data_IF_796443783545
#
_entry.id   IF_796443783545
#
_cell.length_a   1.000
_cell.length_b   1.000
_cell.length_c   1.000
_cell.angle_alpha   90.00
_cell.angle_beta   90.00
_cell.angle_gamma   90.00
#
_symmetry.space_group_name_H-M   'P 1'
#
loop_
_entity.id
_entity.type
_entity.pdbx_description
1 polymer ?
#
# COMPACT_ATOMS: atom_id res chain seq x y z
N UNK A 1 5.02 -27.46 7.12
CA UNK A 1 5.43 -27.75 7.87
C UNK A 1 4.68 -27.64 9.05
N UNK A 2 5.15 -28.42 10.12
CA UNK A 2 5.22 -27.98 11.33
C UNK A 2 6.22 -28.32 12.25
N UNK A 3 6.96 -27.19 11.99
CA UNK A 3 7.93 -26.64 12.31
C UNK A 3 8.68 -26.68 13.93
N UNK A 4 7.52 -26.18 14.63
CA UNK A 4 7.07 -26.25 15.84
C UNK A 4 7.53 -27.67 16.29
N UNK A 5 6.98 -28.65 15.99
CA UNK A 5 6.74 -29.91 16.55
C UNK A 5 7.78 -30.87 16.04
N UNK A 6 8.44 -30.37 15.46
CA UNK A 6 10.02 -31.43 14.23
C UNK A 6 11.08 -31.07 14.78
N UNK A 7 11.89 -32.23 15.45
CA UNK A 7 13.10 -32.39 15.69
C UNK A 7 14.49 -31.32 14.88
N UNK A 8 14.91 -30.52 15.68
CA UNK A 8 15.92 -29.58 15.20
C UNK A 8 16.88 -29.84 13.45
N UNK A 9 16.93 -31.33 13.87
CA UNK A 9 17.61 -32.04 12.91
C UNK A 9 16.81 -32.28 11.57
N UNK A 10 15.54 -32.82 12.23
CA UNK A 10 14.04 -32.70 10.99
C UNK A 10 14.01 -31.70 10.01
N UNK A 11 14.05 -30.48 10.36
CA UNK A 11 13.79 -29.34 9.89
C UNK A 11 14.72 -28.87 8.67
N UNK A 12 16.07 -28.72 9.51
CA UNK A 12 17.44 -28.74 8.86
C UNK A 12 17.14 -29.57 7.66
N UNK A 13 16.86 -31.14 7.95
CA UNK A 13 16.99 -32.14 6.47
C UNK A 13 15.86 -31.21 6.17
N UNK A 14 14.53 -31.40 6.18
CA UNK A 14 13.66 -30.77 5.41
C UNK A 14 14.12 -29.85 4.58
N UNK A 15 14.87 -28.93 4.99
CA UNK A 15 14.92 -27.32 4.46
C UNK A 15 16.32 -27.62 3.53
N UNK A 16 16.91 -28.69 3.73
CA UNK A 16 18.36 -28.85 3.09
C UNK A 16 19.46 -27.65 3.86
N UNK A 17 19.62 -27.62 5.35
CA UNK A 17 20.00 -26.23 5.42
C UNK A 17 21.48 -27.11 6.22
N UNK A 18 22.46 -26.83 5.96
CA UNK A 18 23.40 -27.33 6.36
C UNK A 18 24.14 -26.62 7.85
N UNK A 19 24.54 -26.84 8.94
CA UNK A 19 24.93 -26.26 10.11
C UNK A 19 25.86 -24.79 9.70
N UNK A 20 26.62 -25.09 8.94
CA UNK A 20 27.14 -23.87 8.01
C UNK A 20 26.51 -22.55 7.49
N UNK A 21 24.92 -22.58 7.52
CA UNK A 21 24.27 -21.78 6.63
C UNK A 21 24.05 -22.00 5.21
N UNK A 22 23.43 -22.08 4.61
CA UNK A 22 23.09 -22.08 2.87
C UNK A 22 24.40 -21.57 2.15
N UNK A 23 24.68 -22.17 1.20
CA UNK A 23 25.90 -21.07 0.01
C UNK A 23 25.22 -19.92 -0.59
N UNK A 24 25.87 -18.99 -0.92
CA UNK A 24 25.25 -17.66 -1.49
C UNK A 24 24.77 -17.95 -2.46
N UNK A 25 24.98 -18.92 -3.34
CA UNK A 25 24.44 -19.58 -4.94
C UNK A 25 23.31 -20.26 -4.40
N UNK A 26 22.84 -21.17 -3.12
CA UNK A 26 21.62 -21.69 -3.27
C UNK A 26 20.83 -20.73 -2.59
N UNK A 27 21.27 -19.63 -1.56
CA UNK A 27 19.90 -18.75 -1.06
C UNK A 27 19.75 -17.84 -2.16
N UNK A 28 20.87 -17.28 -3.53
CA UNK A 28 20.22 -16.99 -4.81
C UNK A 28 19.34 -17.42 -5.52
N UNK A 29 19.31 -19.15 -5.99
CA UNK A 29 18.47 -19.81 -6.66
C UNK A 29 17.17 -19.91 -5.37
N UNK A 30 16.87 -19.93 -4.20
CA UNK A 30 15.88 -19.76 -3.44
C UNK A 30 15.17 -18.63 -3.33
N UNK A 31 16.28 -17.51 -3.06
CA UNK A 31 15.33 -15.95 -3.50
C UNK A 31 14.88 -16.01 -5.07
N UNK A 32 14.88 -16.87 -6.17
CA UNK A 32 14.30 -16.99 -7.38
C UNK A 32 12.70 -17.73 -7.15
N UNK A 33 13.45 -18.62 -6.24
CA UNK A 33 12.01 -19.94 -6.22
C UNK A 33 10.70 -19.54 -5.36
N UNK A 34 11.23 -18.66 -4.09
CA UNK A 34 10.35 -18.42 -3.22
C UNK A 34 9.63 -17.16 -3.00
N UNK A 35 10.29 -16.18 -4.13
CA UNK A 35 10.13 -14.74 -4.19
C UNK A 35 11.19 -13.81 -2.98
N UNK A 36 11.00 -12.27 -2.55
CA UNK A 36 11.86 -11.24 -1.67
C UNK A 36 10.94 -11.69 -0.50
N UNK A 37 11.11 -11.76 0.68
CA UNK A 37 10.57 -11.48 2.02
C UNK A 37 10.16 -10.37 2.21
N UNK A 38 9.12 -10.10 1.71
CA UNK A 38 8.16 -9.05 1.97
C UNK A 38 6.77 -8.93 1.88
N UNK A 39 5.80 -8.22 1.72
CA UNK A 39 4.58 -8.37 2.12
C UNK A 39 4.39 -7.85 0.55
N UNK A 40 2.84 -8.81 -0.12
CA UNK A 40 2.46 -8.09 -1.41
C UNK A 40 2.22 -6.90 -1.67
N UNK A 41 2.83 -5.54 -2.05
CA UNK A 41 2.79 -4.58 -2.51
C UNK A 41 1.40 -4.43 -3.12
N UNK A 42 0.58 -3.27 -2.92
CA UNK A 42 -0.88 -3.33 -4.17
C UNK A 42 -0.37 -3.01 -5.97
N UNK A 43 -0.97 -3.67 -6.13
CA UNK A 43 -0.79 -3.83 -7.87
C UNK A 43 -0.99 -2.14 -7.90
N UNK A 44 0.24 -1.32 -8.44
CA UNK A 44 0.23 0.09 -9.09
C UNK A 44 -0.39 -0.24 -10.49
N UNK A 45 -1.40 1.02 -10.14
CA UNK A 45 -2.37 1.15 -11.09
C UNK A 45 -1.76 1.78 -12.27
N UNK A 46 -1.68 1.65 -13.59
CA UNK A 46 -1.18 2.03 -14.79
C UNK A 46 -1.56 3.34 -15.17
N UNK A 47 -0.58 4.07 -15.58
CA UNK A 47 -0.76 5.51 -15.77
C UNK A 47 -1.72 5.38 -16.93
N UNK A 48 -2.18 4.54 -18.19
CA UNK A 48 -3.18 4.83 -18.96
C UNK A 48 -5.07 4.76 -18.03
N UNK A 49 -5.22 3.65 -16.80
CA UNK A 49 -5.85 3.56 -15.99
C UNK A 49 -6.24 4.83 -14.91
N UNK A 50 -5.04 5.37 -14.51
CA UNK A 50 -4.72 7.00 -13.95
C UNK A 50 -5.64 8.11 -14.17
N UNK A 51 -4.93 8.14 -16.12
CA UNK A 51 -5.47 8.60 -16.97
C UNK A 51 -7.47 8.77 -16.94
N UNK A 52 -7.67 7.57 -17.25
CA UNK A 52 -9.27 7.49 -17.50
C UNK A 52 -10.17 7.76 -16.67
N UNK A 53 -9.12 7.72 -15.26
CA UNK A 53 -9.91 7.74 -14.00
C UNK A 53 -10.34 9.44 -13.91
N UNK A 54 -9.43 10.13 -14.16
CA UNK A 54 -9.25 11.83 -14.21
C UNK A 54 -10.05 11.95 -14.87
N UNK A 55 -10.21 11.72 -15.97
CA UNK A 55 -11.42 11.71 -17.16
C UNK A 55 -13.31 11.37 -16.52
N UNK A 56 -13.25 10.85 -15.72
CA UNK A 56 -14.38 10.32 -15.12
C UNK A 56 -14.65 11.49 -13.71
N UNK A 57 -14.03 12.52 -13.77
CA UNK A 57 -14.00 13.62 -12.82
C UNK A 57 -15.71 14.21 -13.15
N UNK A 58 -16.55 14.65 -11.94
CA UNK A 58 -17.88 15.03 -12.74
C UNK A 58 -17.45 16.46 -13.38
N UNK A 59 -16.42 17.15 -13.06
CA UNK A 59 -16.31 18.36 -13.85
C UNK A 59 -15.58 18.29 -15.04
N UNK A 60 -15.01 17.45 -15.21
CA UNK A 60 -14.33 16.89 -16.23
C UNK A 60 -15.35 16.61 -17.27
N UNK A 61 -16.02 15.58 -16.87
CA UNK A 61 -17.41 14.99 -17.47
C UNK A 61 -18.75 16.63 -18.12
N UNK A 62 -18.22 17.31 -17.31
CA UNK A 62 -18.73 18.45 -17.81
C UNK A 62 -18.61 19.37 -19.16
N UNK A 63 -17.37 19.63 -18.81
CA UNK A 63 -16.36 20.31 -19.97
C UNK A 63 -16.62 19.44 -21.03
N UNK A 64 -16.27 18.17 -20.75
CA UNK A 64 -16.61 17.25 -22.40
C UNK A 64 -17.82 17.39 -23.36
N UNK A 65 -19.05 17.32 -22.14
CA UNK A 65 -20.21 17.84 -22.63
C UNK A 65 -20.29 19.06 -23.46
N UNK A 66 -19.11 20.28 -23.12
CA UNK A 66 -19.28 21.30 -22.78
C UNK A 66 -18.87 21.45 -24.53
N UNK A 67 -17.65 20.80 -24.48
CA UNK A 67 -16.79 20.41 -25.80
C UNK A 67 -17.74 20.23 -26.90
N UNK A 68 -18.62 19.35 -26.41
CA UNK A 68 -19.23 18.41 -27.60
C UNK A 68 -20.84 19.46 -28.05
N UNK A 69 -21.08 20.26 -27.19
CA UNK A 69 -22.09 20.88 -27.44
C UNK A 69 -21.74 22.21 -28.56
N UNK A 70 -20.22 22.94 -28.02
CA UNK A 70 -19.76 23.76 -29.11
C UNK A 70 -19.10 23.27 -30.27
N UNK A 71 -18.70 21.97 -29.96
CA UNK A 71 -18.45 21.62 -31.76
C UNK A 71 -19.76 20.97 -32.43
N UNK A 72 -20.89 20.36 -32.29
CA UNK A 72 -22.17 20.45 -32.96
C UNK A 72 -23.03 21.72 -33.55
N UNK A 73 -22.70 22.96 -32.34
CA UNK A 73 -22.90 24.23 -32.95
C UNK A 73 -22.38 24.82 -34.23
N UNK A 74 -20.78 24.35 -34.17
CA UNK A 74 -20.13 24.33 -35.50
C UNK A 74 -18.92 25.51 -34.24
N UNK A 75 -19.00 26.15 -33.48
CA UNK A 75 -17.96 26.51 -32.73
C UNK A 75 -16.66 25.72 -32.81
N UNK A 76 -16.00 25.34 -33.10
CA UNK A 76 -14.82 24.53 -33.37
C UNK A 76 -13.63 25.14 -32.54
N UNK A 77 -13.44 26.37 -32.65
CA UNK A 77 -12.16 27.05 -31.63
C UNK A 77 -12.50 26.97 -30.26
N UNK A 78 -13.66 27.27 -29.74
CA UNK A 78 -14.10 26.95 -28.49
C UNK A 78 -13.63 25.58 -28.12
N UNK A 79 -14.55 24.32 -28.79
CA UNK A 79 -14.26 23.39 -28.48
C UNK A 79 -12.53 22.42 -28.12
N UNK A 80 -12.27 22.92 -29.07
CA UNK A 80 -10.90 22.45 -29.30
C UNK A 80 -10.13 22.65 -28.09
N UNK A 81 -10.28 24.27 -27.76
CA UNK A 81 -9.71 25.19 -26.41
C UNK A 81 -10.02 24.11 -25.19
N UNK A 82 -11.37 23.57 -24.91
CA UNK A 82 -11.88 22.90 -23.57
C UNK A 82 -11.24 21.62 -24.11
N UNK A 83 -11.24 21.07 -24.77
CA UNK A 83 -10.44 20.40 -25.11
C UNK A 83 -9.29 20.07 -24.45
N UNK A 84 -8.47 21.01 -25.04
CA UNK A 84 -7.13 21.10 -24.47
C UNK A 84 -6.57 21.24 -23.10
N UNK A 85 -7.75 21.91 -22.53
CA UNK A 85 -7.76 22.62 -21.35
C UNK A 85 -8.15 21.01 -20.11
N UNK A 86 -9.30 20.39 -20.88
CA UNK A 86 -8.99 18.89 -20.25
C UNK A 86 -8.31 17.97 -20.21
N UNK A 87 -7.40 17.58 -21.59
CA UNK A 87 -6.10 17.11 -21.54
C UNK A 87 -5.46 17.62 -20.89
N UNK A 88 -5.31 18.81 -21.28
CA UNK A 88 -3.78 19.66 -19.90
C UNK A 88 -4.30 19.19 -18.54
N UNK A 89 -5.32 19.23 -17.62
CA UNK A 89 -5.79 19.30 -16.57
C UNK A 89 -5.68 17.41 -16.42
N UNK A 90 -6.25 16.56 -16.89
CA UNK A 90 -6.10 15.33 -16.91
C UNK A 90 -4.26 14.54 -17.09
N UNK A 91 -3.81 15.64 -17.51
CA UNK A 91 -1.90 15.30 -17.54
C UNK A 91 -1.58 15.69 -16.09
N UNK A 92 -1.77 16.57 -15.70
CA UNK A 92 -1.67 17.23 -14.33
C UNK A 92 -1.94 16.28 -13.57
N UNK A 93 -3.33 15.94 -13.52
CA UNK A 93 -3.46 15.23 -12.65
C UNK A 93 -2.77 13.79 -12.19
N UNK A 94 -2.64 13.11 -13.09
CA UNK A 94 -1.56 12.15 -13.05
C UNK A 94 -0.36 12.39 -12.91
N UNK A 95 0.44 13.59 -13.00
CA UNK A 95 1.68 13.62 -12.75
C UNK A 95 1.55 13.81 -11.38
N UNK A 96 0.87 14.72 -10.76
CA UNK A 96 0.85 14.78 -9.52
C UNK A 96 0.92 13.98 -8.60
N UNK A 97 -0.01 12.98 -9.02
CA UNK A 97 -0.64 11.52 -8.41
C UNK A 97 0.52 10.52 -7.91
N UNK A 98 1.48 10.36 -9.43
CA UNK A 98 2.41 9.97 -9.42
C UNK A 98 4.10 10.21 -8.67
N UNK A 99 3.60 11.88 -8.98
CA UNK A 99 4.83 12.63 -8.03
C UNK A 99 4.40 12.52 -6.41
N UNK A 100 3.27 11.87 -5.68
CA UNK A 100 2.45 11.98 -4.11
C UNK A 100 3.28 10.20 -4.01
N UNK A 101 2.55 9.08 -4.85
CA UNK A 101 2.98 7.98 -4.89
C UNK A 101 4.65 7.74 -4.53
N UNK A 102 5.68 8.50 -6.01
CA UNK A 102 6.27 8.56 -5.87
C UNK A 102 7.37 8.74 -4.39
N UNK A 103 7.22 9.86 -3.74
CA UNK A 103 7.17 10.38 -2.14
C UNK A 103 7.13 9.43 -1.35
N UNK A 104 5.81 8.83 -1.25
CA UNK A 104 5.40 7.69 -0.12
C UNK A 104 6.19 6.64 0.02
N UNK A 105 6.71 6.51 -1.67
CA UNK A 105 7.64 4.86 -1.93
C UNK A 105 9.20 5.29 -1.40
N UNK A 106 9.57 6.22 -1.46
CA UNK A 106 10.55 6.73 -1.30
C UNK A 106 10.86 6.61 0.92
N UNK A 107 9.78 7.10 1.41
CA UNK A 107 9.76 7.44 2.51
C UNK A 107 9.66 5.89 3.23
N UNK A 108 9.44 4.89 2.33
CA UNK A 108 9.15 3.84 3.00
C UNK A 108 10.34 2.46 2.66
N UNK A 109 11.10 2.82 1.60
CA UNK A 109 12.46 2.63 1.36
C UNK A 109 13.49 3.07 2.24
N UNK A 110 13.41 4.51 3.01
CA UNK A 110 14.14 4.76 4.28
C UNK A 110 14.30 3.72 5.01
N UNK A 111 13.29 2.98 5.47
CA UNK A 111 12.94 1.76 6.54
C UNK A 111 13.62 0.28 6.23
N UNK A 112 14.63 0.17 5.16
CA UNK A 112 15.04 -1.20 4.73
C UNK A 112 15.98 -1.39 6.10
N UNK A 113 14.99 -3.32 6.80
CA UNK A 113 15.75 -3.27 7.77
C UNK A 113 16.87 -4.46 7.34
N UNK A 114 17.50 -4.90 7.71
CA UNK A 114 18.68 -5.52 7.83
C UNK A 114 18.61 -7.00 8.77
N UNK A 115 19.30 -7.72 8.43
CA UNK A 115 19.31 -9.13 9.49
C UNK A 115 20.72 -9.57 9.13
N UNK A 116 21.05 -10.52 10.56
CA UNK A 116 22.48 -11.23 10.49
C UNK A 116 22.38 -12.65 10.14
N UNK A 117 22.89 -13.22 9.51
CA UNK A 117 22.63 -14.47 8.76
C UNK A 117 24.00 -15.02 8.56
N UNK A 118 24.08 -16.84 8.62
CA UNK A 118 25.18 -17.60 8.84
C UNK A 118 25.15 -18.28 7.68
N UNK A 119 26.16 -17.30 6.60
CA UNK A 119 25.57 -17.73 5.41
C UNK A 119 27.35 -18.56 4.81
N UNK A 120 27.73 -19.75 4.41
CA UNK A 120 28.75 -20.29 4.15
C UNK A 120 29.92 -20.20 5.19
N UNK A 121 29.43 -20.58 6.57
CA UNK A 121 30.22 -20.60 8.28
C UNK A 121 30.42 -19.36 8.37
N UNK A 122 29.93 -18.09 7.66
CA UNK A 122 30.02 -16.45 8.26
C UNK A 122 29.19 -15.76 7.89
N UNK A 123 29.23 -14.91 8.94
CA UNK A 123 27.52 -14.42 9.70
C UNK A 123 28.26 -12.89 9.29
N UNK A 124 27.22 -12.72 8.71
CA UNK A 124 26.92 -11.76 6.81
C UNK A 124 25.74 -11.00 7.17
N UNK A 125 25.58 -9.27 7.21
CA UNK A 125 24.57 -8.49 7.18
C UNK A 125 23.63 -8.87 5.83
N UNK A 126 22.36 -8.85 5.83
CA UNK A 126 21.99 -9.13 4.48
C UNK A 126 21.11 -7.80 4.60
N UNK A 127 20.06 -7.80 2.94
CA UNK A 127 18.69 -6.84 3.50
C UNK A 127 17.45 -8.02 3.94
N UNK A 128 16.91 -7.76 4.98
CA UNK A 128 15.48 -8.84 5.23
C UNK A 128 14.99 -9.40 4.20
N UNK A 129 14.92 -8.41 2.65
CA UNK A 129 13.94 -8.97 1.55
C UNK A 129 14.66 -10.09 1.10
N UNK A 130 16.14 -10.27 1.25
CA UNK A 130 16.77 -11.50 0.34
C UNK A 130 16.67 -12.48 1.60
N UNK A 131 16.38 -12.54 2.97
CA UNK A 131 15.95 -13.76 3.66
C UNK A 131 15.21 -15.14 2.95
N UNK A 132 15.62 -16.12 2.56
CA UNK A 132 14.82 -17.75 2.45
C UNK A 132 14.69 -18.37 3.22
N UNK A 133 13.82 -19.49 3.11
CA UNK A 133 13.11 -20.57 3.71
C UNK A 133 14.91 -21.19 3.55
N UNK A 134 15.30 -21.43 5.17
CA UNK A 134 16.33 -22.35 5.43
C UNK A 134 17.95 -21.29 5.54
N UNK A 135 17.73 -20.25 5.77
CA UNK A 135 18.80 -19.53 6.27
C UNK A 135 18.82 -19.17 7.96
N UNK A 136 20.05 -19.27 8.07
CA UNK A 136 20.20 -19.50 9.68
C UNK A 136 20.07 -18.11 9.93
N UNK A 137 19.45 -17.45 11.19
CA UNK A 137 18.98 -15.76 11.01
C UNK A 137 19.63 -16.06 12.95
N UNK A 138 20.52 -14.91 13.07
CA UNK A 138 21.09 -14.63 14.22
C UNK A 138 20.42 -13.58 14.91
N UNK A 139 19.77 -13.91 16.00
CA UNK A 139 18.70 -13.05 17.02
C UNK A 139 19.76 -12.03 18.20
N UNK A 140 19.69 -11.11 18.52
CA UNK A 140 20.08 -10.49 19.83
C UNK A 140 19.03 -8.88 20.23
N UNK A 141 19.28 -9.11 21.47
CA UNK A 141 18.30 -8.33 22.10
C UNK A 141 18.03 -6.71 21.18
N UNK A 142 16.61 -5.83 21.17
CA UNK A 142 17.20 -5.07 20.29
C UNK A 142 16.64 -5.26 18.46
N UNK A 143 16.93 -6.57 18.16
CA UNK A 143 16.69 -7.09 16.81
C UNK A 143 15.33 -7.12 16.86
N UNK A 144 14.53 -6.49 15.43
CA UNK A 144 13.21 -7.19 15.18
C UNK A 144 13.52 -8.59 13.84
N UNK A 145 12.44 -9.52 14.59
CA UNK A 145 12.42 -10.78 14.13
C UNK A 145 12.05 -10.63 12.31
N UNK A 146 12.86 -11.23 11.53
CA UNK A 146 12.95 -10.98 10.09
C UNK A 146 11.73 -11.88 9.07
N UNK A 147 11.95 -12.99 10.07
CA UNK A 147 10.94 -13.94 9.18
C UNK A 147 9.90 -14.90 9.89
N UNK A 148 9.41 -15.80 9.92
CA UNK A 148 8.90 -16.86 10.48
C UNK A 148 10.25 -17.65 10.90
N UNK A 149 10.93 -18.07 11.98
CA UNK A 149 11.64 -18.72 12.51
C UNK A 149 12.02 -19.94 13.45
N UNK A 150 12.02 -21.06 13.29
CA UNK A 150 12.57 -22.05 14.04
C UNK A 150 13.54 -21.72 15.00
N UNK A 151 13.34 -21.70 16.49
CA UNK A 151 14.56 -21.19 16.94
C UNK A 151 15.15 -22.78 17.32
N UNK A 152 16.73 -22.75 17.25
CA UNK A 152 17.80 -24.19 17.80
C UNK A 152 18.46 -23.70 18.23
N UNK A 153 18.70 -23.08 18.78
CA UNK A 153 19.86 -22.57 20.07
C UNK A 153 19.97 -20.78 20.32
N UNK A 154 20.32 -20.70 21.66
CA UNK A 154 20.35 -19.42 22.10
C UNK A 154 20.38 -19.57 23.47
N UNK A 155 20.14 -18.06 24.20
CA UNK A 155 20.92 -18.31 25.81
C UNK A 155 19.61 -16.92 26.19
N UNK A 156 18.98 -17.03 27.25
CA UNK A 156 17.69 -16.73 28.05
C UNK A 156 16.82 -15.31 26.74
N UNK A 157 16.49 -16.08 25.67
CA UNK A 157 16.11 -15.21 24.42
C UNK A 157 14.60 -14.80 25.06
N UNK A 158 14.22 -13.54 24.69
CA UNK A 158 12.61 -13.49 25.39
C UNK A 158 12.26 -12.70 24.16
N UNK A 159 10.96 -12.68 23.21
CA UNK A 159 10.42 -11.89 22.40
C UNK A 159 9.17 -11.30 22.95
N UNK A 160 8.97 -10.02 22.87
CA UNK A 160 7.50 -9.25 22.29
C UNK A 160 6.88 -10.02 21.56
N UNK A 161 5.75 -10.81 21.61
CA UNK A 161 5.02 -10.98 20.45
C UNK A 161 3.59 -10.09 20.81
N UNK A 162 3.12 -8.99 21.55
CA UNK A 162 2.20 -8.56 21.64
C UNK A 162 1.09 -8.48 20.42
N UNK A 163 2.12 -7.64 18.95
CA UNK A 163 1.84 -7.67 17.14
C UNK A 163 0.80 -9.11 17.12
N UNK A 164 0.90 -10.57 17.49
CA UNK A 164 0.46 -11.23 16.81
C UNK A 164 -0.34 -12.04 18.05
N UNK A 165 -0.29 -12.25 19.41
CA UNK A 165 -1.01 -12.57 20.15
C UNK A 165 -1.51 -11.45 21.56
N UNK A 166 -1.31 -10.23 21.36
CA UNK A 166 -1.82 -9.25 22.20
C UNK A 166 -1.61 -9.31 23.15
N UNK A 167 -0.94 -10.30 23.89
CA UNK A 167 0.26 -10.34 24.99
C UNK A 167 1.45 -9.39 25.33
N UNK A 168 1.39 -8.72 25.71
CA UNK A 168 2.49 -7.66 26.47
C UNK A 168 3.86 -8.23 27.12
N UNK A 169 3.47 -8.72 27.47
CA UNK A 169 4.59 -9.84 28.42
C UNK A 169 5.66 -11.03 27.78
N UNK A 170 6.94 -10.17 27.62
CA UNK A 170 7.26 -10.88 26.46
C UNK A 170 7.65 -12.51 26.77
N UNK A 171 8.08 -13.14 25.99
CA UNK A 171 7.44 -14.64 26.05
C UNK A 171 8.78 -15.39 26.21
N UNK A 172 9.25 -16.31 27.29
CA UNK A 172 10.60 -16.41 27.23
C UNK A 172 10.92 -17.85 26.27
N UNK A 173 11.35 -17.65 25.26
CA UNK A 173 11.91 -18.86 24.25
C UNK A 173 12.42 -20.19 24.61
N UNK A 174 12.64 -21.37 24.33
CA UNK A 174 13.16 -22.58 24.42
C UNK A 174 13.37 -23.15 23.03
N UNK A 175 14.29 -24.08 22.89
CA UNK A 175 14.46 -24.85 21.40
C UNK A 175 14.28 -26.12 21.73
N UNK A 176 13.37 -26.68 22.40
CA UNK A 176 12.81 -28.29 22.39
C UNK A 176 11.70 -28.45 21.02
N UNK A 177 11.53 -29.34 21.13
CA UNK A 177 10.52 -30.32 20.08
C UNK A 177 9.45 -30.25 20.82
N UNK A 178 8.26 -29.22 20.94
CA UNK A 178 6.74 -29.41 21.27
C UNK A 178 6.10 -30.38 20.67
N UNK A 179 5.81 -31.33 21.67
CA UNK A 179 5.01 -32.54 21.36
C UNK A 179 3.71 -31.95 20.81
N UNK A 180 3.07 -31.91 19.71
CA UNK A 180 1.52 -31.29 19.02
C UNK A 180 0.92 -33.31 18.81
N UNK A 181 -0.22 -32.92 20.11
CA UNK A 181 -1.01 -33.72 20.52
C UNK A 181 -2.15 -33.54 19.46
N UNK A 182 -3.44 -34.46 19.45
CA UNK A 182 -4.24 -34.14 18.60
C UNK A 182 -4.59 -32.98 17.57
N UNK A 183 -4.64 -32.31 18.57
CA UNK A 183 -4.74 -30.56 17.76
C UNK A 183 -3.38 -30.04 17.71
N UNK A 184 -3.59 -28.68 16.92
CA UNK A 184 -2.61 -27.68 16.49
C UNK A 184 -2.45 -26.53 17.63
N UNK A 185 -1.31 -26.77 18.13
CA UNK A 185 -0.96 -25.97 18.74
C UNK A 185 -1.03 -24.25 18.85
N UNK A 186 -1.42 -23.55 19.81
CA UNK A 186 -1.89 -22.13 19.77
C UNK A 186 -0.43 -21.15 19.45
N UNK A 187 -0.61 -20.26 18.73
CA UNK A 187 0.60 -19.71 18.01
C UNK A 187 1.62 -18.91 19.18
N UNK A 188 0.43 -18.42 20.54
CA UNK A 188 1.26 -17.71 21.92
C UNK A 188 1.91 -19.20 22.64
N UNK A 189 1.46 -20.06 22.29
CA UNK A 189 2.02 -21.63 22.68
C UNK A 189 3.42 -22.11 22.10
N UNK A 190 3.46 -21.67 20.85
CA UNK A 190 4.76 -21.92 20.17
C UNK A 190 6.03 -21.79 20.69
N UNK A 191 6.37 -21.62 21.80
CA UNK A 191 7.89 -21.10 22.23
C UNK A 191 8.89 -21.67 21.89
N UNK A 192 9.20 -22.35 21.10
CA UNK A 192 10.19 -22.90 20.43
C UNK A 192 10.02 -21.97 18.75
N UNK A 193 9.30 -21.20 18.32
CA UNK A 193 9.30 -20.48 17.37
C UNK A 193 9.72 -19.14 17.62
N UNK A 194 9.68 -17.79 16.32
CA UNK A 194 9.77 -16.58 16.44
C UNK A 194 9.12 -16.34 15.23
N UNK A 195 8.58 -14.38 15.64
CA UNK A 195 7.42 -14.63 14.31
C UNK A 195 7.78 -13.22 13.50
N UNK A 196 7.45 -13.32 12.14
CA UNK A 196 7.79 -12.11 11.37
C UNK A 196 6.90 -10.78 12.38
N UNK A 197 7.98 -9.79 12.53
CA UNK A 197 6.74 -8.73 13.01
C UNK A 197 6.83 -8.54 15.00
N UNK A 198 8.07 -9.61 15.44
CA UNK A 198 7.83 -9.66 16.59
C UNK A 198 9.28 -8.64 17.29
N UNK A 199 9.73 -8.45 18.07
CA UNK A 199 11.37 -8.31 18.95
C UNK A 199 11.47 -8.63 19.85
N UNK A 200 13.19 -8.78 19.31
CA UNK A 200 14.00 -9.29 20.63
C UNK A 200 14.09 -8.74 22.01
N UNK A 201 13.60 -8.80 23.01
CA UNK A 201 13.73 -7.46 24.14
C UNK A 201 14.95 -8.16 25.26
N UNK A 202 14.86 -9.51 25.12
CA UNK A 202 16.15 -9.80 25.74
C UNK A 202 16.84 -11.52 25.88
N UNK A 203 18.37 -10.91 25.61
CA UNK A 203 19.43 -12.71 25.31
C UNK A 203 19.51 -12.40 24.10
N UNK A 204 19.45 -13.74 23.44
CA UNK A 204 20.22 -14.26 22.09
C UNK A 204 20.04 -15.64 21.61
N UNK A 205 19.49 -15.53 20.05
CA UNK A 205 19.11 -16.69 19.57
C UNK A 205 19.80 -16.96 17.99
N UNK A 206 19.58 -18.06 17.93
CA UNK A 206 19.79 -18.51 16.58
C UNK A 206 18.48 -19.35 15.81
N UNK A 207 18.05 -19.19 14.58
CA UNK A 207 17.38 -19.99 14.23
C UNK A 207 17.23 -20.08 12.28
N UNK A 208 16.07 -21.01 12.45
CA UNK A 208 16.04 -21.65 10.99
C UNK A 208 14.88 -20.84 10.16
N UNK A 209 15.04 -19.97 9.03
CA UNK A 209 13.81 -19.42 8.54
C UNK A 209 12.80 -20.61 8.07
N UNK A 210 11.79 -20.47 8.62
CA UNK A 210 10.44 -21.15 7.77
C UNK A 210 9.99 -20.95 7.18
N UNK A 211 9.43 -19.55 7.10
CA UNK A 211 8.66 -18.84 6.05
C UNK A 211 9.07 -17.50 5.84
N UNK A 212 8.81 -17.08 4.61
CA UNK A 212 8.92 -15.93 4.76
C UNK A 212 7.92 -14.68 3.56
N UNK A 213 7.67 -13.57 3.82
CA UNK A 213 7.17 -12.37 3.09
C UNK A 213 5.35 -13.03 3.70
N UNK A 214 4.50 -13.28 2.70
CA UNK A 214 2.94 -13.11 2.71
C UNK A 214 3.01 -14.54 3.17
N UNK A 215 3.83 -15.97 3.36
CA UNK A 215 3.13 -17.08 3.94
C UNK A 215 3.69 -17.22 5.45
N UNK A 216 4.15 -16.27 6.29
CA UNK A 216 4.46 -15.64 7.32
C UNK A 216 3.19 -15.59 8.02
N UNK A 217 3.16 -16.10 9.61
CA UNK A 217 1.53 -15.26 10.34
C UNK A 217 1.38 -14.38 9.89
N UNK A 218 2.45 -13.11 10.15
CA UNK A 218 1.65 -11.72 10.03
C UNK A 218 1.79 -11.37 8.87
N UNK A 219 2.18 -12.50 7.13
CA UNK A 219 1.77 -11.93 5.74
C UNK A 219 0.53 -12.78 5.97
N UNK A 220 0.09 -13.30 6.50
CA UNK A 220 -1.38 -14.15 6.19
C UNK A 220 -2.56 -13.08 6.97
N UNK A 221 -2.12 -12.20 8.06
CA UNK A 221 -2.81 -11.19 8.49
C UNK A 221 -2.88 -10.34 7.38
N UNK A 222 -1.74 -9.90 6.61
CA UNK A 222 -1.61 -9.10 5.90
C UNK A 222 -2.09 -8.83 4.40
N UNK A 223 -2.33 -10.14 4.20
CA UNK A 223 -3.03 -10.81 3.08
C UNK A 223 -4.98 -10.83 3.48
N UNK A 224 -5.55 -10.94 4.62
CA UNK A 224 -6.42 -10.59 5.25
C UNK A 224 -6.77 -9.43 4.59
N UNK A 225 -6.09 -8.63 5.35
CA UNK A 225 -6.12 -6.89 5.84
C UNK A 225 -6.21 -6.79 4.23
N UNK A 226 -5.39 -6.93 3.20
CA UNK A 226 -4.93 -6.37 1.73
C UNK A 226 -6.35 -6.92 0.69
N UNK A 227 -6.94 -7.67 1.13
CA UNK A 227 -8.12 -8.43 0.62
C UNK A 227 -9.65 -7.09 1.37
N UNK A 228 -9.24 -6.54 1.76
CA UNK A 228 -10.77 -6.04 2.87
C UNK A 228 -10.25 -4.48 2.14
N UNK A 229 -11.50 -3.95 1.72
CA UNK A 229 -11.52 -2.77 0.80
C UNK A 229 -10.99 -1.56 1.73
N UNK A 230 -9.93 -0.84 1.10
CA UNK A 230 -9.52 0.46 1.79
C UNK A 230 -10.63 1.35 2.34
N UNK A 231 -11.58 1.34 3.34
CA UNK A 231 -12.07 1.75 3.76
C UNK A 231 -11.26 3.63 3.82
N UNK A 232 -11.96 4.64 3.08
CA UNK A 232 -11.68 6.18 3.07
C UNK A 232 -11.83 6.54 4.69
N UNK A 233 -10.40 7.21 5.39
CA UNK A 233 -10.66 7.72 6.30
C UNK A 233 -11.41 8.70 6.65
N UNK A 234 -12.48 9.11 8.05
CA UNK A 234 -12.99 9.66 8.23
C UNK A 234 -13.12 11.15 7.73
N UNK A 235 -11.81 11.97 7.64
CA UNK A 235 -11.27 12.81 7.33
C UNK A 235 -11.54 12.70 5.59
N UNK A 236 -11.23 12.00 4.66
CA UNK A 236 -11.74 11.91 3.26
C UNK A 236 -12.93 11.67 3.11
N UNK A 237 -13.89 10.90 4.12
CA UNK A 237 -15.34 10.61 3.90
C UNK A 237 -15.87 12.13 4.05
N UNK A 238 -15.59 12.90 4.96
CA UNK A 238 -16.01 13.99 5.31
C UNK A 238 -15.43 15.23 3.88
N UNK A 239 -14.36 15.21 3.25
CA UNK A 239 -13.90 16.27 2.48
C UNK A 239 -14.88 16.05 1.04
N UNK A 240 -14.65 14.74 0.79
CA UNK A 240 -15.27 14.35 -0.48
C UNK A 240 -17.19 14.70 -0.68
N UNK A 241 -17.63 14.68 0.39
CA UNK A 241 -19.07 15.26 1.12
C UNK A 241 -19.18 16.60 0.55
N UNK A 242 -18.16 16.83 1.34
CA UNK A 242 -17.81 18.87 1.37
C UNK A 242 -17.69 19.05 -0.08
N UNK A 243 -16.73 18.78 -0.93
CA UNK A 243 -16.50 18.11 -2.34
C UNK A 243 -18.13 18.22 -3.13
N UNK A 244 -18.27 17.37 -3.10
CA UNK A 244 -19.94 16.70 -3.87
C UNK A 244 -20.61 17.88 -3.56
N UNK A 245 -20.80 18.47 -2.39
CA UNK A 245 -21.91 20.07 -1.78
C UNK A 245 -21.58 20.64 -2.84
N UNK A 246 -20.19 21.22 -2.64
CA UNK A 246 -19.48 22.11 -3.34
C UNK A 246 -19.66 22.40 -4.86
N UNK A 247 -19.82 20.78 -5.66
CA UNK A 247 -20.23 20.55 -6.66
C UNK A 247 -21.51 20.65 -7.28
N UNK A 248 -22.27 19.97 -6.41
CA UNK A 248 -24.01 20.54 -6.69
C UNK A 248 -24.19 21.53 -6.87
N UNK A 249 -23.83 22.86 -5.29
CA UNK A 249 -24.04 24.38 -5.53
C UNK A 249 -23.48 25.24 -6.59
N UNK A 250 -22.28 24.82 -6.97
CA UNK A 250 -21.81 25.45 -8.23
C UNK A 250 -22.19 25.39 -9.38
N UNK A 251 -23.02 24.05 -9.63
CA UNK A 251 -23.84 23.59 -10.99
C UNK A 251 -25.34 24.31 -10.80
N UNK A 252 -25.79 24.45 -9.62
CA UNK A 252 -27.07 24.89 -9.47
C UNK A 252 -26.98 26.91 -9.35
N UNK A 253 -25.79 27.08 -9.17
CA UNK A 253 -25.52 28.54 -9.52
C UNK A 253 -25.65 28.43 -11.12
N UNK A 254 -25.02 27.76 -11.55
CA UNK A 254 -24.78 27.89 -13.41
C UNK A 254 -26.02 27.68 -13.82
N UNK A 255 -26.85 26.51 -13.67
CA UNK A 255 -27.89 26.63 -14.34
C UNK A 255 -28.26 27.93 -13.82
N UNK A 256 -28.84 28.44 -12.60
CA UNK A 256 -29.66 29.34 -12.42
C UNK A 256 -29.49 30.83 -13.55
N UNK A 257 -28.25 31.05 -13.46
CA UNK A 257 -27.65 31.73 -13.79
C UNK A 257 -27.73 31.81 -15.59
N UNK A 258 -27.63 30.66 -16.22
CA UNK A 258 -28.07 30.23 -17.55
C UNK A 258 -29.41 30.87 -17.87
N UNK A 259 -30.34 30.02 -17.03
CA UNK A 259 -31.73 30.36 -16.99
C UNK A 259 -32.15 31.87 -17.19
N UNK A 260 -31.82 32.76 -15.86
CA UNK A 260 -31.98 34.05 -15.70
C UNK A 260 -30.82 35.04 -16.43
N UNK A 261 -30.47 34.82 -16.85
CA UNK A 261 -29.84 35.23 -18.28
C UNK A 261 -30.48 35.26 -19.78
N UNK A 262 -30.94 34.06 -19.61
CA UNK A 262 -31.54 33.75 -20.72
C UNK A 262 -33.38 34.54 -21.00
N UNK A 263 -33.74 34.56 -19.37
CA UNK A 263 -34.92 35.45 -19.64
C UNK A 263 -34.62 36.44 -19.51
N UNK A 264 -33.96 36.83 -18.78
CA UNK A 264 -33.40 38.97 -18.80
C UNK A 264 -33.24 39.66 -20.42
N UNK A 265 -32.18 38.46 -21.29
CA UNK A 265 -32.26 38.36 -22.61
C UNK A 265 -33.19 39.03 -23.18
N UNK A 266 -34.44 38.04 -22.74
CA UNK A 266 -35.71 37.80 -24.04
C UNK A 266 -34.86 37.18 -25.20
N UNK A 267 -33.96 36.91 -25.97
CA UNK A 267 -33.48 36.86 -27.07
C UNK A 267 -33.14 35.34 -26.61
N UNK A 268 -33.92 34.48 -27.75
CA UNK A 268 -34.17 32.91 -27.27
C UNK A 268 -33.06 32.44 -28.99
N UNK A 269 -32.18 33.13 -29.44
CA UNK A 269 -31.31 32.83 -30.40
C UNK A 269 -30.62 31.29 -30.44
N UNK A 270 -30.16 30.88 -31.00
CA UNK A 270 -29.27 29.99 -30.97
C UNK A 270 -27.80 30.16 -30.90
N UNK A 271 -27.39 31.45 -31.29
CA UNK A 271 -26.13 31.89 -31.07
C UNK A 271 -25.91 32.44 -29.57
N UNK A 272 -27.51 32.51 -29.03
CA UNK A 272 -27.25 33.95 -27.45
C UNK A 272 -27.57 32.67 -26.61
N UNK A 273 -27.95 31.41 -26.86
CA UNK A 273 -28.15 30.39 -26.01
C UNK A 273 -26.99 30.00 -25.61
N UNK A 274 -26.16 30.08 -26.61
CA UNK A 274 -25.00 29.18 -26.61
C UNK A 274 -23.49 29.94 -25.77
N UNK A 275 -23.83 30.84 -25.96
CA UNK A 275 -22.94 32.25 -25.61
C UNK A 275 -22.76 32.41 -24.17
N UNK A 276 -24.71 32.57 -23.75
CA UNK A 276 -24.80 32.01 -22.19
C UNK A 276 -25.13 30.82 -21.66
N UNK A 277 -24.66 29.80 -21.72
CA UNK A 277 -24.66 28.42 -21.89
C UNK A 277 -22.79 28.33 -21.26
N UNK A 278 -22.25 29.05 -22.61
CA UNK A 278 -20.62 28.95 -22.33
C UNK A 278 -19.97 29.91 -20.92
N UNK A 279 -20.40 31.02 -20.90
CA UNK A 279 -20.92 32.00 -19.61
C UNK A 279 -20.76 31.33 -18.41
N UNK A 280 -21.84 30.62 -18.19
CA UNK A 280 -22.00 29.74 -17.23
C UNK A 280 -21.37 28.94 -16.92
N UNK A 281 -20.94 27.83 -17.73
CA UNK A 281 -19.88 26.73 -17.75
C UNK A 281 -18.38 27.19 -17.47
N UNK A 282 -18.04 28.43 -17.77
CA UNK A 282 -16.93 28.93 -17.14
C UNK A 282 -16.88 29.17 -15.83
N UNK A 283 -17.75 29.97 -15.86
CA UNK A 283 -18.23 30.30 -14.14
C UNK A 283 -18.01 29.36 -13.33
N UNK A 284 -18.80 28.21 -13.73
CA UNK A 284 -18.98 27.07 -12.82
C UNK A 284 -18.00 26.08 -12.47
N UNK A 285 -16.86 26.38 -13.94
CA UNK A 285 -15.26 25.52 -12.92
C UNK A 285 -14.56 26.60 -12.98
N UNK A 286 -14.59 27.92 -13.07
CA UNK A 286 -13.56 28.67 -12.20
C UNK A 286 -14.24 28.96 -10.37
N UNK A 287 -15.25 28.46 -10.18
CA UNK A 287 -15.68 28.72 -8.46
C UNK A 287 -15.49 27.47 -7.91
N UNK A 288 -14.68 26.08 -8.68
CA UNK A 288 -14.67 24.93 -8.43
C UNK A 288 -12.76 24.66 -7.78
N UNK A 289 -12.71 24.47 -6.77
CA UNK A 289 -11.34 24.44 -6.04
C UNK A 289 -10.69 22.78 -6.42
N UNK A 290 -10.00 23.25 -7.35
CA UNK A 290 -9.15 21.93 -8.28
C UNK A 290 -8.37 21.27 -7.24
N UNK A 291 -8.24 20.29 -7.20
CA UNK A 291 -7.25 19.68 -6.24
C UNK A 291 -6.84 19.70 -4.35
N UNK A 292 -8.46 20.09 -4.35
CA UNK A 292 -9.14 20.04 -2.60
C UNK A 292 -8.52 18.94 -2.09
N UNK A 293 -8.97 17.94 -3.01
CA UNK A 293 -8.68 16.34 -2.27
C UNK A 293 -7.42 15.66 -2.90
N UNK A 294 -6.77 15.95 -3.70
CA UNK A 294 -5.16 15.97 -3.51
C UNK A 294 -4.32 16.36 -3.11
N UNK A 295 -4.59 17.35 -2.58
CA UNK A 295 -3.87 18.52 -1.87
C UNK A 295 -3.76 17.79 -0.21
N UNK A 296 -5.10 17.53 0.49
CA UNK A 296 -5.54 17.15 1.63
C UNK A 296 -5.06 15.77 1.72
N UNK A 297 -5.20 14.53 0.86
CA UNK A 297 -4.42 13.44 1.14
C UNK A 297 -2.53 13.65 1.06
N UNK A 298 -2.06 14.16 0.05
CA UNK A 298 -0.87 14.76 -0.03
C UNK A 298 -0.54 15.20 1.40
N UNK A 299 -1.01 16.25 1.90
CA UNK A 299 -0.59 16.61 3.35
C UNK A 299 -0.85 15.57 4.82
N UNK A 300 -1.98 14.61 4.96
CA UNK A 300 -1.97 13.87 5.80
C UNK A 300 -1.30 12.65 5.42
N UNK A 301 -0.52 12.52 4.29
CA UNK A 301 0.63 11.68 4.44
C UNK A 301 1.64 12.10 4.75
N UNK A 302 1.90 13.32 4.98
CA UNK A 302 3.14 14.19 5.26
C UNK A 302 3.08 14.27 6.96
N UNK A 303 1.77 14.83 7.13
CA UNK A 303 1.83 14.45 8.85
C UNK A 303 1.73 13.29 9.43
N UNK A 304 2.01 12.24 8.91
CA UNK A 304 1.90 10.87 9.64
C UNK A 304 3.26 10.57 9.91
#
# INVERSE_FOLDING_TARGET
MRAYSESIERVKNNLNTPDSGLSNHEAASRLIQYGPNQFAQAKKESLFFKFIKQLADPMIILLIAAATISGIIGEIADALIICFVVLLNAIMGVVQEAKAEKALESLQSMSESVAKVKRGGKVILIKTQELVPGDLVMLEAGDAVPADLRLIGGASLKIEEASLTGESVPVEKNFETLEAKEKDIPLADRINMAYLGTNVVYGRGEGIVIETGMKTEMGKIAGIIANTKEDSTPLQKKLGKLSKTLSYLVIGIAVFMFVFSLIKDGDFSQTKILSLFMISVSLAVAAVPEGLATVVTLVLSMGV
#
